data_IF_957165406494
#
_entry.id   IF_957165406494
#
_cell.length_a   1.000
_cell.length_b   1.000
_cell.length_c   1.000
_cell.angle_alpha   90.00
_cell.angle_beta   90.00
_cell.angle_gamma   90.00
#
_symmetry.space_group_name_H-M   'P 1'
#
loop_
_entity.id
_entity.type
_entity.pdbx_description
1 polymer ?
#
# COMPACT_ATOMS: atom_id res chain seq x y z
N UNK A 1 6.74 22.32 4.00
CA UNK A 1 6.14 23.55 2.97
C UNK A 1 4.28 23.22 3.01
N UNK A 2 3.37 23.43 2.90
CA UNK A 2 2.27 23.31 3.61
C UNK A 2 1.20 22.99 2.04
N UNK A 3 0.96 22.14 2.34
CA UNK A 3 0.37 21.01 1.11
C UNK A 3 -1.19 21.24 1.10
N UNK A 4 -2.24 20.93 0.28
CA UNK A 4 -3.50 21.06 0.04
C UNK A 4 -3.78 19.70 -0.63
N UNK A 5 -4.92 19.37 -0.18
CA UNK A 5 -4.86 17.80 -1.05
C UNK A 5 -6.36 18.30 -1.94
N UNK A 6 -6.12 17.34 -3.37
CA UNK A 6 -7.07 17.60 -4.22
C UNK A 6 -8.13 16.60 -3.96
N UNK A 7 -7.89 15.21 -3.57
CA UNK A 7 -8.09 14.08 -3.25
C UNK A 7 -7.51 12.77 -3.06
N UNK A 8 -8.17 11.82 -2.78
CA UNK A 8 -7.56 10.61 -2.21
C UNK A 8 -8.00 9.63 -3.49
N UNK A 9 -6.98 9.15 -4.43
CA UNK A 9 -6.97 8.59 -5.36
C UNK A 9 -6.79 7.27 -5.49
N UNK A 10 -6.20 6.73 -4.88
CA UNK A 10 -6.02 5.20 -4.92
C UNK A 10 -5.51 4.65 -3.24
N UNK A 11 -5.45 3.91 -3.12
CA UNK A 11 -4.90 2.78 -1.62
C UNK A 11 -4.19 1.75 -2.45
N UNK A 12 -2.85 1.81 -1.98
CA UNK A 12 -1.53 0.57 -2.07
C UNK A 12 -1.71 0.16 -0.81
N UNK A 13 -1.74 -1.53 -1.37
CA UNK A 13 -1.76 -2.45 -0.14
C UNK A 13 -0.31 -2.90 -0.27
N UNK A 14 0.18 -3.54 1.16
CA UNK A 14 1.28 -3.88 1.49
C UNK A 14 1.01 -5.49 1.60
N UNK A 15 2.00 -5.81 0.65
CA UNK A 15 2.11 -7.32 0.31
C UNK A 15 3.10 -8.13 0.30
N UNK A 16 3.44 -8.88 2.26
CA UNK A 16 4.28 -9.08 2.80
C UNK A 16 3.98 -10.16 2.17
N UNK A 17 5.08 -11.18 1.27
CA UNK A 17 5.06 -12.74 0.77
C UNK A 17 6.62 -13.52 0.95
N UNK A 18 5.97 -15.15 0.97
CA UNK A 18 7.46 -15.94 0.89
C UNK A 18 6.65 -16.68 0.20
N UNK A 19 7.39 -17.78 -0.03
CA UNK A 19 6.96 -19.46 -1.07
C UNK A 19 5.65 -19.57 -0.26
N UNK A 20 5.20 -20.70 -0.67
CA UNK A 20 4.49 -21.48 -0.26
C UNK A 20 4.40 -22.51 0.91
N UNK A 21 5.98 -22.68 0.26
CA UNK A 21 6.57 -24.07 0.47
C UNK A 21 7.38 -23.72 1.83
N UNK A 22 7.58 -22.54 2.14
CA UNK A 22 8.26 -21.57 3.27
C UNK A 22 7.81 -22.20 4.75
N UNK A 23 8.67 -22.52 5.75
CA UNK A 23 8.11 -22.29 7.00
C UNK A 23 7.46 -21.16 7.48
N UNK A 24 7.82 -20.08 7.03
CA UNK A 24 7.58 -18.84 7.77
C UNK A 24 5.60 -18.46 7.82
N UNK A 25 5.33 -18.15 8.78
CA UNK A 25 3.83 -18.00 8.86
C UNK A 25 3.31 -16.71 8.97
N UNK A 26 4.28 -15.52 9.77
CA UNK A 26 4.31 -14.96 10.45
C UNK A 26 5.53 -13.67 9.72
N UNK A 27 5.24 -12.36 10.30
CA UNK A 27 6.30 -11.32 10.23
C UNK A 27 7.25 -12.04 11.19
N UNK A 28 6.99 -12.43 12.07
CA UNK A 28 7.73 -12.30 13.46
C UNK A 28 9.09 -13.57 13.15
N UNK A 29 8.81 -14.44 12.19
CA UNK A 29 9.05 -15.58 11.97
C UNK A 29 10.24 -15.18 10.87
N UNK A 30 10.72 -14.21 10.46
CA UNK A 30 11.51 -13.63 9.88
C UNK A 30 12.49 -13.86 10.10
N UNK A 31 12.83 -13.87 11.37
CA UNK A 31 14.34 -14.06 12.44
C UNK A 31 15.22 -14.37 11.33
N UNK A 32 16.31 -14.38 10.34
CA UNK A 32 17.19 -15.14 10.46
C UNK A 32 17.12 -15.24 8.44
N UNK A 33 16.13 -15.30 8.13
CA UNK A 33 15.37 -14.99 6.54
C UNK A 33 16.11 -13.94 6.01
N UNK A 34 16.84 -13.82 4.64
CA UNK A 34 17.40 -12.61 3.62
C UNK A 34 15.14 -12.23 2.97
N UNK A 35 15.24 -10.52 3.19
CA UNK A 35 14.00 -10.10 3.00
C UNK A 35 14.26 -9.01 2.31
N UNK A 36 13.08 -8.98 1.13
CA UNK A 36 13.99 -7.58 0.53
C UNK A 36 12.55 -6.47 0.76
N UNK A 37 12.68 -5.18 0.85
CA UNK A 37 11.86 -4.29 1.37
C UNK A 37 11.70 -3.24 0.47
N UNK A 38 12.10 -3.96 -1.09
CA UNK A 38 11.67 -2.71 -2.07
C UNK A 38 13.04 -1.75 -2.32
N UNK A 39 12.79 -0.81 -2.93
CA UNK A 39 14.14 -0.04 -3.49
C UNK A 39 14.26 1.02 -2.69
N UNK A 40 15.76 0.98 -2.60
CA UNK A 40 16.17 2.47 -1.63
C UNK A 40 15.64 3.60 -1.56
N UNK A 41 15.44 4.28 -0.33
CA UNK A 41 14.61 5.38 -0.77
C UNK A 41 12.59 5.27 -0.85
N UNK A 42 12.54 3.91 -1.32
CA UNK A 42 10.89 4.06 -1.08
C UNK A 42 9.91 3.89 -0.59
N UNK A 43 8.88 4.35 -0.36
CA UNK A 43 7.95 4.30 0.94
C UNK A 43 7.83 2.90 1.49
N UNK A 44 7.70 2.09 0.69
CA UNK A 44 7.66 0.11 0.89
C UNK A 44 8.54 -0.26 1.83
N UNK A 45 10.20 0.87 1.42
CA UNK A 45 11.17 0.01 2.40
C UNK A 45 11.08 0.51 3.52
N UNK A 46 10.77 2.11 3.93
CA UNK A 46 10.42 2.43 5.29
C UNK A 46 9.60 2.12 6.14
N UNK A 47 8.48 1.75 5.42
CA UNK A 47 7.18 0.99 6.16
C UNK A 47 7.70 -0.57 6.39
N UNK A 48 8.24 -1.42 5.25
CA UNK A 48 9.05 -2.53 5.72
C UNK A 48 9.51 -2.53 6.76
N UNK A 49 10.41 -1.90 7.50
CA UNK A 49 11.81 -1.84 8.46
C UNK A 49 10.80 -1.67 9.64
N UNK A 50 9.66 -0.67 8.87
CA UNK A 50 8.80 -0.38 10.66
C UNK A 50 7.88 -1.61 11.08
N UNK A 51 7.97 -2.17 9.66
CA UNK A 51 6.85 -3.49 9.68
C UNK A 51 8.16 -4.49 10.70
N UNK A 52 8.87 -4.78 10.32
CA UNK A 52 9.80 -5.55 10.83
C UNK A 52 9.54 -5.41 12.45
N UNK A 53 10.33 -3.88 13.13
CA UNK A 53 10.62 -3.61 13.89
C UNK A 53 8.96 -4.16 15.46
N UNK A 54 8.02 -3.67 14.16
CA UNK A 54 6.50 -3.53 15.24
C UNK A 54 6.26 -5.02 15.70
N UNK A 55 7.23 -5.88 14.98
CA UNK A 55 6.64 -7.44 14.95
C UNK A 55 8.08 -8.10 15.55
N UNK A 56 8.73 -7.52 16.15
CA UNK A 56 10.13 -7.88 17.04
C UNK A 56 11.05 -8.01 16.37
N UNK A 57 11.56 -9.18 15.02
CA UNK A 57 12.71 -8.89 14.67
C UNK A 57 13.54 -7.47 13.71
N UNK A 58 14.57 -7.82 14.32
CA UNK A 58 15.42 -5.93 13.99
C UNK A 58 15.88 -6.07 12.64
N UNK A 59 15.83 -5.13 11.61
CA UNK A 59 16.31 -5.55 10.61
C UNK A 59 17.65 -4.83 10.72
N UNK A 60 18.35 -5.81 9.73
CA UNK A 60 19.86 -5.82 9.24
C UNK A 60 20.46 -6.27 10.41
N UNK A 61 20.01 -6.79 11.61
CA UNK A 61 20.70 -7.57 12.74
C UNK A 61 20.23 -8.82 13.05
N UNK A 62 18.58 -9.07 13.12
CA UNK A 62 18.12 -10.21 13.01
C UNK A 62 17.75 -10.54 11.80
N UNK A 63 17.22 -10.00 10.55
CA UNK A 63 16.74 -9.99 9.28
C UNK A 63 18.25 -9.62 8.34
N UNK A 64 18.40 -10.19 7.53
CA UNK A 64 19.00 -9.61 6.37
C UNK A 64 18.38 -8.69 5.64
N UNK A 65 18.46 -7.33 5.45
CA UNK A 65 17.40 -7.02 4.56
C UNK A 65 18.55 -6.71 3.12
N UNK A 66 17.56 -6.59 2.19
CA UNK A 66 17.73 -5.97 0.81
C UNK A 66 16.85 -4.95 0.35
N UNK A 67 17.50 -4.09 -0.07
CA UNK A 67 16.55 -3.00 -0.97
C UNK A 67 16.75 -3.11 -2.40
N UNK A 68 16.11 -3.88 -3.14
CA UNK A 68 16.06 -4.48 -4.19
C UNK A 68 14.36 -3.49 -5.00
N UNK A 69 14.69 -2.88 -5.93
CA UNK A 69 13.15 -2.66 -7.10
C UNK A 69 12.32 -4.26 -7.02
N UNK A 70 11.66 -3.92 -7.28
CA UNK A 70 10.26 -5.39 -7.26
C UNK A 70 10.80 -6.11 -8.11
N UNK A 71 10.77 -6.07 -9.37
CA UNK A 71 11.42 -7.16 -10.18
C UNK A 71 12.73 -7.80 -10.08
N UNK A 72 13.70 -6.91 -9.21
CA UNK A 72 14.77 -7.65 -9.12
C UNK A 72 14.37 -8.59 -7.67
N UNK A 73 13.83 -8.15 -6.86
CA UNK A 73 13.58 -8.88 -5.73
C UNK A 73 12.32 -10.32 -6.12
N UNK A 74 11.60 -10.08 -7.14
CA UNK A 74 11.39 -11.19 -7.22
C UNK A 74 11.98 -12.21 -8.47
N UNK A 75 12.99 -11.79 -9.10
CA UNK A 75 14.21 -12.63 -9.68
C UNK A 75 15.12 -13.07 -8.59
N UNK A 76 15.55 -12.64 -7.53
CA UNK A 76 16.23 -12.85 -6.07
C UNK A 76 15.60 -13.87 -5.65
N UNK A 77 14.45 -14.03 -5.42
CA UNK A 77 12.90 -15.04 -4.80
C UNK A 77 12.99 -15.98 -5.46
N UNK A 78 13.32 -16.08 -6.72
CA UNK A 78 13.15 -17.10 -7.91
C UNK A 78 14.31 -17.97 -8.19
N UNK A 79 15.40 -17.29 -7.59
CA UNK A 79 16.89 -18.27 -7.26
C UNK A 79 17.05 -18.43 -5.90
N UNK A 80 15.91 -17.99 -4.88
CA UNK A 80 16.18 -18.56 -3.67
C UNK A 80 17.55 -17.65 -2.49
N UNK A 81 17.61 -16.52 -3.57
CA UNK A 81 18.69 -15.88 -2.36
C UNK A 81 17.88 -14.11 -1.92
N UNK A 82 16.57 -14.32 -2.16
CA UNK A 82 15.44 -13.34 -1.02
C UNK A 82 14.76 -14.69 -0.85
N UNK A 83 14.28 -14.70 0.66
CA UNK A 83 13.00 -15.43 1.07
C UNK A 83 11.71 -15.20 1.52
N UNK A 84 11.48 -13.88 1.29
CA UNK A 84 10.36 -13.03 1.60
C UNK A 84 10.72 -11.66 1.17
N UNK A 85 9.41 -10.96 0.27
CA UNK A 85 9.41 -9.72 -0.62
C UNK A 85 8.15 -8.66 0.31
N UNK A 86 8.39 -7.72 0.19
CA UNK A 86 7.37 -6.57 0.42
C UNK A 86 7.03 -6.47 -0.79
N UNK A 87 5.90 -6.47 -1.25
CA UNK A 87 5.22 -5.68 -2.92
C UNK A 87 4.37 -4.87 -1.99
N UNK A 88 4.36 -3.61 -2.64
CA UNK A 88 3.61 -2.03 -2.52
C UNK A 88 2.90 -1.86 -4.05
N UNK A 89 1.62 -1.70 -4.07
CA UNK A 89 0.99 -1.11 -4.78
C UNK A 89 -0.56 -2.03 -4.68
N UNK A 90 -1.02 -2.30 -6.13
CA UNK A 90 -2.44 -2.33 -6.48
C UNK A 90 -2.79 -3.84 -6.67
N UNK A 91 -3.47 -4.60 -6.24
CA UNK A 91 -3.95 -5.85 -5.85
C UNK A 91 -5.31 -6.28 -7.07
N UNK A 92 -4.37 -7.07 -7.91
CA UNK A 92 -3.04 -8.16 -7.58
C UNK A 92 -1.70 -7.07 -8.38
N UNK A 93 -0.74 -7.60 -7.63
CA UNK A 93 0.61 -6.73 -8.35
C UNK A 93 0.90 -8.05 -9.68
N UNK A 94 0.82 -7.88 -10.76
CA UNK A 94 1.30 -8.39 -11.85
C UNK A 94 3.03 -9.83 -11.66
N UNK A 95 3.68 -9.05 -10.98
CA UNK A 95 4.97 -9.82 -10.62
C UNK A 95 5.14 -10.87 -9.51
N UNK A 96 3.57 -10.74 -8.61
CA UNK A 96 3.48 -11.64 -7.31
C UNK A 96 2.28 -12.65 -8.00
N UNK A 97 1.27 -12.24 -8.74
CA UNK A 97 0.93 -13.28 -9.82
C UNK A 97 1.62 -14.27 -10.15
N UNK A 98 2.57 -13.66 -11.53
CA UNK A 98 3.55 -14.44 -12.08
C UNK A 98 4.60 -15.64 -10.84
N UNK A 99 4.88 -14.96 -9.65
CA UNK A 99 5.65 -15.61 -8.77
C UNK A 99 4.46 -16.90 -7.87
N UNK A 100 3.54 -16.51 -8.11
CA UNK A 100 2.25 -17.44 -7.10
C UNK A 100 1.89 -18.62 -8.27
N UNK A 101 1.94 -18.01 -9.18
CA UNK A 101 2.03 -19.28 -10.30
C UNK A 101 2.81 -20.12 -10.89
N UNK A 102 3.69 -19.31 -10.45
CA UNK A 102 5.14 -20.49 -10.39
C UNK A 102 5.36 -21.59 -9.51
N UNK A 103 4.98 -21.30 -7.96
CA UNK A 103 5.92 -21.92 -7.17
C UNK A 103 4.78 -21.62 -6.19
N UNK A 104 3.53 -20.94 -6.19
CA UNK A 104 2.83 -20.65 -4.96
C UNK A 104 3.16 -19.76 -3.77
N UNK A 105 2.67 -18.34 -3.48
CA UNK A 105 3.02 -17.72 -2.95
C UNK A 105 2.07 -17.81 -1.14
N UNK A 106 2.46 -17.29 -0.30
CA UNK A 106 1.77 -17.14 0.82
C UNK A 106 2.20 -15.92 1.73
N UNK A 107 0.56 -15.43 1.14
CA UNK A 107 0.82 -13.70 2.33
C UNK A 107 0.73 -13.75 3.65
N UNK A 108 1.73 -12.88 4.48
CA UNK A 108 2.22 -12.62 5.70
C UNK A 108 1.05 -11.73 6.04
N UNK A 109 -0.05 -11.88 7.26
CA UNK A 109 -0.88 -11.02 7.77
C UNK A 109 0.35 -10.20 8.71
N UNK A 110 -0.58 -8.52 8.33
CA UNK A 110 0.25 -7.53 9.09
C UNK A 110 -0.68 -7.03 10.11
N UNK A 111 -1.87 -7.76 10.28
CA UNK A 111 -2.60 -7.46 11.68
C UNK A 111 -2.06 -6.73 12.96
N UNK A 112 -1.04 -8.01 13.30
CA UNK A 112 -0.70 -8.23 14.50
C UNK A 112 0.78 -6.68 14.59
N UNK A 113 1.37 -6.33 13.44
CA UNK A 113 2.28 -5.13 13.81
C UNK A 113 1.79 -3.92 13.58
N UNK A 114 0.54 -3.86 12.85
CA UNK A 114 -0.06 -2.43 12.58
C UNK A 114 -0.57 -1.82 13.89
N UNK A 115 -0.99 -2.40 14.72
CA UNK A 115 -1.08 -1.46 16.16
C UNK A 115 -0.47 -0.64 16.28
N UNK A 116 1.16 -1.38 16.56
CA UNK A 116 2.24 -0.61 16.80
C UNK A 116 3.01 0.27 16.49
N UNK A 117 2.25 0.60 14.80
CA UNK A 117 2.68 1.20 13.82
C UNK A 117 2.29 2.45 14.07
N UNK A 118 1.08 2.77 14.31
CA UNK A 118 0.18 3.92 14.97
C UNK A 118 0.58 4.87 15.96
N UNK A 119 1.52 4.28 16.82
CA UNK A 119 2.18 5.55 17.82
C UNK A 119 1.10 4.96 19.24
N UNK A 120 1.33 5.31 20.44
CA UNK A 120 0.56 5.24 21.75
C UNK A 120 -0.55 6.75 21.40
N UNK A 121 -1.72 6.39 20.71
CA UNK A 121 -2.70 7.22 20.85
C UNK A 121 -4.11 7.30 19.85
N UNK A 122 -3.89 6.00 19.29
CA UNK A 122 -5.04 5.72 18.61
C UNK A 122 -5.40 6.89 17.34
N UNK A 123 -4.44 7.94 16.79
CA UNK A 123 -4.56 9.18 15.89
C UNK A 123 -4.59 8.22 14.52
N UNK A 124 -5.64 8.91 13.50
CA UNK A 124 -5.15 8.85 12.35
C UNK A 124 -4.35 9.23 11.52
N UNK A 125 -3.24 9.72 12.17
CA UNK A 125 -1.85 10.41 11.54
C UNK A 125 -0.84 9.61 10.58
N UNK A 126 -1.32 8.15 10.99
CA UNK A 126 -0.19 7.06 10.68
C UNK A 126 -0.39 6.50 8.99
N UNK A 127 -1.30 7.16 8.25
CA UNK A 127 -2.22 6.74 6.76
C UNK A 127 -1.78 5.23 6.87
N UNK A 128 -2.12 4.68 7.79
CA UNK A 128 -1.89 3.34 7.19
C UNK A 128 -3.56 2.77 8.37
N UNK A 129 -4.15 1.91 7.22
CA UNK A 129 -5.04 1.54 7.51
C UNK A 129 -5.15 -0.50 7.40
N UNK A 130 -5.83 -1.16 7.97
CA UNK A 130 -6.38 -2.64 8.12
C UNK A 130 -7.00 -3.35 6.95
N UNK A 131 -6.59 -3.52 5.87
CA UNK A 131 -7.44 -4.11 4.87
C UNK A 131 -7.22 -5.44 4.95
N UNK A 132 -8.29 -5.95 3.88
CA UNK A 132 -7.85 -7.69 3.56
C UNK A 132 -7.57 -7.45 2.11
N UNK A 133 -6.84 -8.60 1.79
CA UNK A 133 -6.55 -8.95 0.31
C UNK A 133 -7.84 -9.13 -0.38
N UNK A 134 -8.33 -8.87 -1.67
CA UNK A 134 -9.34 -9.47 -1.94
C UNK A 134 -9.53 -10.96 -2.30
N UNK A 135 -10.48 -11.48 -2.11
CA UNK A 135 -10.50 -13.22 -2.98
C UNK A 135 -10.76 -12.96 -4.34
N UNK A 136 -9.58 -14.09 -4.85
CA UNK A 136 -9.43 -14.65 -5.83
C UNK A 136 -8.10 -13.81 -6.58
N UNK A 137 -7.76 -12.50 -5.79
CA UNK A 137 -6.90 -11.96 -6.09
C UNK A 137 -4.90 -12.86 -6.58
N UNK A 138 -5.36 -13.72 -5.98
CA UNK A 138 -4.21 -14.63 -6.04
C UNK A 138 -4.79 -15.92 -5.41
N UNK A 139 -3.92 -16.86 -5.25
CA UNK A 139 -4.59 -18.57 -5.63
C UNK A 139 -5.13 -18.48 -3.65
N UNK A 140 -3.97 -18.00 -2.99
CA UNK A 140 -4.00 -18.45 -1.56
C UNK A 140 -3.99 -16.69 -0.43
N UNK A 141 -4.36 -15.58 -1.37
CA UNK A 141 -4.34 -14.65 -0.28
C UNK A 141 -5.91 -14.12 -0.11
N UNK A 142 -6.69 -14.88 -0.32
CA UNK A 142 -8.53 -14.13 0.22
C UNK A 142 -8.42 -14.11 1.61
N UNK A 143 -9.16 -12.93 1.88
CA UNK A 143 -9.20 -13.09 3.59
C UNK A 143 -7.94 -12.45 4.33
N UNK A 144 -6.91 -12.20 3.51
CA UNK A 144 -4.89 -12.02 4.54
C UNK A 144 -5.12 -10.65 5.06
N UNK A 145 -5.33 -10.42 6.15
CA UNK A 145 -5.57 -8.69 6.73
C UNK A 145 -4.21 -8.53 6.54
N UNK A 146 -3.64 -6.93 6.25
CA UNK A 146 -2.68 -6.74 5.77
C UNK A 146 -3.10 -4.93 5.68
N UNK A 147 -1.99 -4.28 5.50
CA UNK A 147 -2.13 -2.32 5.24
C UNK A 147 -2.50 -2.01 4.16
N UNK A 148 -3.69 -1.00 4.48
CA UNK A 148 -3.13 -0.21 2.88
C UNK A 148 -2.97 1.15 3.49
N UNK A 149 -2.44 1.98 2.44
CA UNK A 149 -1.45 2.51 2.30
C UNK A 149 -2.35 4.02 1.46
N UNK A 150 -3.43 4.78 1.90
CA UNK A 150 -4.39 5.84 1.34
C UNK A 150 -3.01 6.69 0.52
N UNK A 151 -3.16 6.89 -0.80
CA UNK A 151 -2.21 7.41 -2.27
C UNK A 151 -3.36 9.17 -2.44
N UNK A 152 -2.88 10.19 -2.29
CA UNK A 152 -3.15 11.69 -2.14
C UNK A 152 -2.73 12.23 -3.26
N UNK A 153 -3.65 12.76 -4.05
CA UNK A 153 -3.22 13.82 -5.03
C UNK A 153 -3.16 15.51 -4.11
N UNK A 154 -1.71 15.64 -3.99
CA UNK A 154 -1.36 16.67 -3.38
C UNK A 154 -0.91 18.29 -3.89
N UNK A 155 -1.06 19.20 -3.78
CA UNK A 155 -0.82 20.64 -4.26
C UNK A 155 -0.50 21.37 -3.82
N UNK A 156 0.17 23.05 -4.09
CA UNK A 156 0.65 23.34 -3.82
C UNK A 156 -0.71 24.63 -2.94
N UNK A 157 -0.54 25.22 -1.99
CA UNK A 157 -2.09 26.50 -1.40
C UNK A 157 -1.81 27.16 -2.54
N UNK A 158 -1.33 27.66 -3.32
CA UNK A 158 -1.32 28.83 -3.98
C UNK A 158 -1.57 28.06 -5.94
N UNK A 159 -2.01 27.02 -5.95
CA UNK A 159 -2.22 26.46 -7.42
C UNK A 159 -3.84 27.14 -7.65
N UNK A 160 -3.78 27.63 -8.76
CA UNK A 160 -5.54 28.58 -9.11
C UNK A 160 -6.46 27.63 -8.63
N UNK A 161 -7.26 28.13 -8.55
CA UNK A 161 -8.39 27.81 -8.07
C UNK A 161 -9.41 27.01 -8.96
N UNK A 162 -9.40 27.29 -10.15
CA UNK A 162 -9.95 27.15 -11.04
C UNK A 162 -9.57 25.40 -11.51
N UNK A 163 -8.21 25.64 -11.52
CA UNK A 163 -7.54 24.13 -11.62
C UNK A 163 -7.96 23.04 -10.96
N UNK A 164 -7.37 23.69 -9.33
CA UNK A 164 -8.53 22.48 -8.88
C UNK A 164 -9.37 22.06 -8.84
N UNK A 165 -10.48 22.71 -9.08
CA UNK A 165 -11.75 22.38 -9.36
C UNK A 165 -11.87 21.84 -10.00
N UNK A 166 -11.34 22.10 -11.81
CA UNK A 166 -11.43 21.03 -12.60
C UNK A 166 -10.62 20.03 -12.33
N UNK A 167 -9.53 19.62 -11.95
CA UNK A 167 -8.89 18.14 -11.50
C UNK A 167 -9.61 17.37 -10.64
N UNK A 168 -10.76 18.14 -9.69
CA UNK A 168 -11.63 16.68 -8.75
C UNK A 168 -12.55 17.13 -9.59
N UNK A 169 -13.47 17.93 -10.37
CA UNK A 169 -14.03 17.18 -11.22
C UNK A 169 -14.01 16.10 -12.28
N UNK A 170 -12.34 16.24 -12.37
CA UNK A 170 -12.27 15.06 -13.63
C UNK A 170 -12.31 14.12 -12.89
N UNK A 171 -11.62 13.67 -11.90
CA UNK A 171 -10.81 12.84 -10.63
C UNK A 171 -12.65 12.23 -10.25
N UNK A 172 -13.43 12.94 -9.87
CA UNK A 172 -14.71 12.32 -9.46
C UNK A 172 -15.75 11.93 -10.91
N UNK A 173 -16.00 12.71 -11.99
CA UNK A 173 -17.03 11.94 -12.86
C UNK A 173 -16.18 11.23 -13.71
N UNK A 174 -15.03 10.97 -14.12
CA UNK A 174 -14.02 9.99 -14.93
C UNK A 174 -13.59 8.76 -13.95
N UNK A 175 -13.75 8.41 -12.84
CA UNK A 175 -13.42 8.06 -11.81
C UNK A 175 -13.29 5.86 -12.47
N UNK A 176 -14.52 5.43 -12.94
CA UNK A 176 -14.67 4.50 -13.50
C UNK A 176 -13.77 4.31 -14.77
N UNK A 177 -13.35 5.37 -15.69
CA UNK A 177 -12.45 5.48 -16.43
C UNK A 177 -10.89 5.28 -16.19
N UNK A 178 -10.61 5.52 -14.96
CA UNK A 178 -9.27 5.93 -14.34
C UNK A 178 -8.81 4.33 -13.52
N UNK A 179 -9.66 3.29 -13.13
CA UNK A 179 -9.85 2.17 -13.21
C UNK A 179 -9.44 1.01 -13.78
N UNK A 180 -8.14 0.71 -13.90
CA UNK A 180 -7.43 -0.38 -14.32
C UNK A 180 -8.78 -1.28 -14.23
N UNK A 181 -9.03 -1.93 -15.57
CA UNK A 181 -10.06 -3.03 -15.80
C UNK A 181 -9.95 -4.71 -14.86
N UNK A 182 -8.14 -4.77 -14.80
CA UNK A 182 -7.90 -6.02 -14.10
C UNK A 182 -8.40 -5.25 -12.49
N UNK A 183 -8.25 -4.31 -11.87
CA UNK A 183 -8.49 -4.19 -10.42
C UNK A 183 -9.31 -4.86 -10.19
N UNK A 184 -9.07 -5.49 -8.50
CA UNK A 184 -10.08 -6.31 -8.43
C UNK A 184 -10.09 -5.67 -6.38
N UNK A 185 -11.39 -5.50 -5.69
CA UNK A 185 -11.49 -4.66 -4.78
C UNK A 185 -11.75 -3.64 -4.90
N UNK A 186 -11.80 -2.87 -3.31
CA UNK A 186 -12.26 -1.55 -3.54
C UNK A 186 -11.04 -0.07 -3.21
N UNK A 187 -10.08 -0.50 -4.18
CA UNK A 187 -8.97 0.44 -3.72
C UNK A 187 -8.71 1.12 -4.55
N UNK A 188 -10.31 1.93 -5.45
CA UNK A 188 -9.84 2.32 -6.62
C UNK A 188 -11.47 3.83 -6.44
N UNK A 189 -10.94 4.55 -6.63
CA UNK A 189 -12.05 6.06 -6.79
C UNK A 189 -13.41 5.53 -6.79
N UNK A 190 -13.99 5.71 -5.83
CA UNK A 190 -15.35 5.73 -5.47
C UNK A 190 -15.74 7.41 -5.06
N UNK A 191 -16.55 7.82 -4.89
CA UNK A 191 -16.86 9.47 -4.41
C UNK A 191 -17.14 9.39 -2.78
N UNK A 192 -17.27 8.48 -2.24
CA UNK A 192 -17.12 8.46 -0.60
C UNK A 192 -15.97 8.36 0.11
N UNK A 193 -14.86 7.68 -0.75
CA UNK A 193 -13.37 7.67 -0.29
C UNK A 193 -12.38 8.87 -1.18
N UNK A 194 -13.26 9.56 -2.56
CA UNK A 194 -12.11 10.61 -2.51
C UNK A 194 -11.82 11.62 -1.55
N UNK A 195 -12.43 12.31 -1.12
CA UNK A 195 -12.81 13.07 0.12
C UNK A 195 -12.16 12.88 1.60
N UNK A 196 -11.89 11.58 1.13
CA UNK A 196 -10.67 10.84 2.90
C UNK A 196 -9.69 11.29 3.12
N UNK A 197 -9.24 12.72 3.14
CA UNK A 197 -7.67 13.48 3.17
C UNK A 197 -7.15 12.96 4.36
N UNK A 198 -7.33 12.74 4.97
CA UNK A 198 -7.12 12.64 6.31
C UNK A 198 -6.81 14.12 6.96
N UNK A 199 -5.38 13.97 7.61
CA UNK A 199 -4.40 15.76 8.32
C UNK A 199 -4.55 16.31 7.38
N UNK A 200 -4.44 16.49 6.05
CA UNK A 200 -3.96 16.89 4.65
C UNK A 200 -5.69 17.89 4.50
N UNK A 201 -5.26 18.89 4.93
CA UNK A 201 -6.86 19.79 4.51
C UNK A 201 -6.89 19.50 2.53
N UNK A 202 -7.80 19.95 2.41
CA UNK A 202 -8.48 19.82 1.21
C UNK A 202 -7.82 21.63 0.77
N UNK A 203 -8.03 21.75 -0.76
CA UNK A 203 -7.76 22.96 -1.79
C UNK A 203 -9.29 23.43 -1.96
N UNK A 204 -9.29 24.95 -1.62
CA UNK A 204 -10.65 25.57 -1.86
C UNK A 204 -11.46 24.98 -2.94
N UNK A 205 -10.71 25.15 -4.30
CA UNK A 205 -11.06 24.90 -5.69
C UNK A 205 -11.90 23.26 -5.06
N UNK A 206 -11.19 22.59 -4.73
CA UNK A 206 -11.41 20.82 -4.55
C UNK A 206 -12.81 20.97 -3.66
N UNK A 207 -12.76 21.77 -2.42
CA UNK A 207 -14.13 21.76 -2.04
C UNK A 207 -15.33 22.76 -2.61
N UNK A 208 -15.20 23.45 -3.60
CA UNK A 208 -16.02 24.41 -4.28
C UNK A 208 -16.65 22.85 -5.68
N UNK A 209 -15.76 22.28 -6.03
CA UNK A 209 -16.15 20.87 -7.13
C UNK A 209 -16.91 20.35 -5.84
N UNK A 210 -16.49 19.38 -5.01
CA UNK A 210 -17.23 18.51 -3.95
C UNK A 210 -18.73 18.72 -3.58
N UNK A 211 -18.64 20.11 -3.44
CA UNK A 211 -20.03 20.83 -3.01
C UNK A 211 -20.99 21.00 -4.03
N UNK A 212 -20.31 21.24 -5.31
CA UNK A 212 -21.10 21.14 -6.26
C UNK A 212 -21.75 19.97 -6.89
N UNK A 213 -21.10 18.70 -6.54
CA UNK A 213 -20.93 17.42 -6.97
C UNK A 213 -22.10 16.74 -6.05
N UNK A 214 -22.52 17.14 -4.64
CA UNK A 214 -23.11 16.35 -3.86
C UNK A 214 -24.13 17.15 -3.56
N UNK A 215 -24.24 18.29 -3.96
CA UNK A 215 -25.44 19.51 -3.64
C UNK A 215 -26.57 19.03 -4.54
#
# INVERSE_FOLDING_TARGET
MPLRAIDRVYETYLQFVVRADSPVRTVSDLAGHTVSLGATGAGAAVLGERILHAAGPSPGTCVPVRHLPLADAADAMRRGSVEALLGAGGVPLPLLSELDDRFGLRFLPLAEPLPRLGGQGGRAGSGLEEVCLPQGAYRAAGGVATSGVSNLLVCRPDLPRGVAEALTRLLVLRATALVPANAVGTQFLDIGSLIGTGDIALHPGAIVAYRALHG
#
